data_IF_143186490473
#
_entry.id   IF_143186490473
#
_cell.length_a   1.000
_cell.length_b   1.000
_cell.length_c   1.000
_cell.angle_alpha   90.00
_cell.angle_beta   90.00
_cell.angle_gamma   90.00
#
_symmetry.space_group_name_H-M   'P 1'
#
loop_
_entity.id
_entity.type
_entity.pdbx_description
1 polymer ?
#
# COMPACT_ATOMS: atom_id res chain seq x y z
N UNK A 1 46.10 8.74 27.70
CA UNK A 1 44.97 8.97 27.90
C UNK A 1 43.94 8.19 27.14
N UNK A 2 42.67 7.62 27.65
CA UNK A 2 41.56 6.79 26.72
C UNK A 2 40.68 7.72 26.50
N UNK A 3 40.74 8.79 25.35
CA UNK A 3 39.85 9.86 24.68
C UNK A 3 38.26 8.84 24.00
N UNK A 4 37.42 9.46 24.92
CA UNK A 4 35.98 9.09 24.67
C UNK A 4 35.57 9.71 23.67
N UNK A 5 34.90 8.95 22.35
CA UNK A 5 34.50 9.60 21.42
C UNK A 5 32.87 9.61 21.65
N UNK A 6 32.13 10.32 21.30
CA UNK A 6 30.83 10.30 21.56
C UNK A 6 29.77 11.08 19.90
N UNK A 7 28.68 10.73 19.26
CA UNK A 7 28.01 11.01 18.32
C UNK A 7 27.11 12.09 19.30
N UNK A 8 27.03 13.28 19.02
CA UNK A 8 25.93 14.52 19.64
C UNK A 8 25.19 15.10 18.67
N UNK A 9 25.34 15.33 17.32
CA UNK A 9 24.27 15.75 16.69
C UNK A 9 24.67 14.94 15.42
N UNK A 10 23.55 14.94 14.52
CA UNK A 10 22.49 14.10 13.18
C UNK A 10 21.79 14.53 12.37
N UNK A 11 22.39 14.73 11.44
CA UNK A 11 21.43 15.47 10.18
C UNK A 11 20.77 14.76 9.10
N UNK A 12 19.69 14.31 8.44
CA UNK A 12 19.52 14.13 7.47
C UNK A 12 20.08 14.38 6.36
N UNK A 13 20.45 14.66 5.21
CA UNK A 13 21.04 14.97 3.91
C UNK A 13 19.89 15.25 3.07
N UNK A 14 19.31 14.32 2.45
CA UNK A 14 18.12 14.75 1.66
C UNK A 14 16.46 15.67 2.26
N UNK A 15 16.21 15.46 3.61
CA UNK A 15 15.45 16.68 4.31
C UNK A 15 15.78 17.51 5.40
N UNK A 16 17.26 17.73 5.17
CA UNK A 16 17.60 18.83 6.31
C UNK A 16 17.03 18.96 7.89
N UNK A 17 16.47 17.93 7.93
CA UNK A 17 16.38 17.49 8.69
C UNK A 17 17.38 16.96 10.04
N UNK A 18 17.46 17.66 11.47
CA UNK A 18 18.44 17.55 12.55
C UNK A 18 17.67 17.28 13.93
N UNK A 19 18.83 16.74 15.04
CA UNK A 19 18.57 15.87 16.19
C UNK A 19 19.64 15.89 17.03
N UNK A 20 19.71 16.27 18.03
CA UNK A 20 20.96 15.98 19.09
C UNK A 20 21.11 13.66 18.89
N UNK A 21 22.08 13.58 19.47
CA UNK A 21 22.02 11.91 19.66
C UNK A 21 20.85 11.52 20.90
N UNK A 22 20.04 10.48 20.76
CA UNK A 22 18.83 9.79 21.17
C UNK A 22 17.82 10.23 20.63
N UNK A 23 17.68 11.74 19.49
CA UNK A 23 16.57 12.00 18.97
C UNK A 23 16.28 11.28 17.38
N UNK A 24 15.20 10.89 17.14
CA UNK A 24 14.58 10.58 16.02
C UNK A 24 15.07 11.22 15.31
N UNK A 25 15.74 11.33 13.68
CA UNK A 25 15.76 11.85 12.43
C UNK A 25 15.21 11.66 11.32
N UNK A 26 14.16 11.68 10.91
CA UNK A 26 13.20 11.72 9.75
C UNK A 26 14.55 11.91 8.10
N UNK A 27 14.61 10.48 7.78
CA UNK A 27 15.16 10.81 6.42
C UNK A 27 13.83 10.78 5.24
N UNK A 28 14.60 10.05 4.16
CA UNK A 28 13.23 10.28 2.81
C UNK A 28 12.33 9.13 3.24
N UNK A 29 13.12 7.48 3.40
CA UNK A 29 12.27 6.62 3.61
C UNK A 29 12.56 6.04 4.81
N UNK A 30 12.94 6.64 5.84
CA UNK A 30 12.56 6.17 7.29
C UNK A 30 13.20 7.58 8.26
N UNK A 31 13.47 6.70 9.80
CA UNK A 31 13.81 7.20 11.14
C UNK A 31 14.62 6.66 11.26
N UNK A 32 16.08 7.69 11.44
CA UNK A 32 17.15 7.32 11.87
C UNK A 32 17.35 7.72 13.64
N UNK A 33 17.65 6.89 14.61
CA UNK A 33 17.94 7.02 15.90
C UNK A 33 19.41 6.41 16.06
N UNK A 34 20.40 7.53 16.55
CA UNK A 34 21.49 7.04 16.99
C UNK A 34 21.85 7.73 18.53
N UNK A 35 22.86 6.92 19.07
CA UNK A 35 23.22 6.70 20.49
C UNK A 35 24.14 7.70 20.96
N UNK A 36 24.73 7.99 21.68
CA UNK A 36 25.84 9.13 21.78
C UNK A 36 27.07 7.87 22.00
N UNK A 37 27.17 6.89 22.19
CA UNK A 37 28.25 5.67 21.80
C UNK A 37 28.09 5.33 20.36
N UNK A 38 27.39 5.24 19.57
CA UNK A 38 27.51 5.39 18.05
C UNK A 38 26.49 4.14 17.66
N UNK A 39 26.08 3.31 18.47
CA UNK A 39 24.77 2.94 18.28
C UNK A 39 23.33 3.10 17.60
N UNK A 40 23.47 2.31 16.63
CA UNK A 40 21.91 3.12 16.12
C UNK A 40 20.80 2.59 16.05
N UNK A 41 19.81 2.61 15.43
CA UNK A 41 18.73 2.13 14.57
C UNK A 41 17.86 2.77 13.84
N UNK A 42 17.24 2.28 12.84
CA UNK A 42 16.52 2.87 11.68
C UNK A 42 15.30 1.98 11.43
N UNK A 43 14.24 2.94 11.29
CA UNK A 43 13.16 2.48 10.74
C UNK A 43 12.45 2.62 9.68
N UNK A 44 12.11 2.01 8.83
CA UNK A 44 11.74 2.34 7.27
C UNK A 44 10.28 2.55 8.03
N UNK A 45 9.84 3.82 8.08
CA UNK A 45 8.37 4.12 8.16
C UNK A 45 7.88 5.23 7.85
N UNK A 46 8.18 5.47 6.52
CA UNK A 46 7.20 6.23 5.49
C UNK A 46 6.80 6.29 4.51
N UNK A 47 5.33 7.11 4.33
CA UNK A 47 5.21 6.88 2.55
C UNK A 47 5.91 6.81 1.52
N UNK A 48 6.89 6.99 1.46
CA UNK A 48 8.13 6.62 0.58
C UNK A 48 8.59 5.19 0.76
N UNK A 49 8.69 4.84 1.59
CA UNK A 49 9.31 3.23 1.78
C UNK A 49 8.18 2.49 1.78
N UNK A 50 7.15 2.90 2.02
CA UNK A 50 5.93 1.75 1.75
C UNK A 50 5.85 1.91 0.13
N UNK A 51 6.40 2.56 -0.47
CA UNK A 51 5.88 2.77 -1.78
C UNK A 51 6.95 2.18 -2.89
N UNK A 52 8.03 1.61 -2.27
CA UNK A 52 8.96 1.09 -3.11
C UNK A 52 8.58 -0.46 -3.59
N UNK A 53 8.42 -0.71 -4.94
CA UNK A 53 8.43 -1.73 -5.45
C UNK A 53 8.94 -2.85 -4.95
N UNK A 54 8.88 -4.08 -5.12
CA UNK A 54 9.39 -5.38 -4.93
C UNK A 54 11.22 -5.26 -5.25
N UNK A 55 11.98 -5.34 -4.53
CA UNK A 55 13.68 -5.10 -5.17
C UNK A 55 14.26 -3.95 -5.58
N UNK A 56 13.00 -2.97 -5.48
CA UNK A 56 14.09 -1.46 -5.57
C UNK A 56 14.80 -1.28 -4.34
N UNK A 57 15.94 -0.74 -4.25
CA UNK A 57 16.64 -0.21 -3.78
C UNK A 57 17.38 1.67 -3.90
N UNK A 58 17.15 1.73 -2.32
CA UNK A 58 17.02 3.19 -2.45
C UNK A 58 17.71 3.86 -1.02
N UNK A 59 18.48 5.14 -0.70
CA UNK A 59 19.05 5.23 0.61
C UNK A 59 18.85 6.29 0.45
N UNK A 60 18.64 6.10 2.03
CA UNK A 60 18.85 7.49 3.03
C UNK A 60 20.47 7.63 3.46
N UNK A 61 20.84 9.07 3.25
CA UNK A 61 22.09 9.53 4.17
C UNK A 61 22.28 10.07 5.13
N UNK A 62 22.63 10.18 6.24
CA UNK A 62 22.73 10.62 7.25
C UNK A 62 24.18 11.52 8.10
N UNK A 63 24.60 12.77 7.54
CA UNK A 63 25.71 12.96 8.43
C UNK A 63 25.61 13.16 10.08
N UNK A 64 26.48 12.77 11.17
CA UNK A 64 26.77 12.86 12.14
C UNK A 64 27.90 13.41 12.55
N UNK A 65 27.64 14.08 13.97
CA UNK A 65 28.87 14.94 14.67
C UNK A 65 29.51 14.13 15.36
N UNK A 66 30.73 13.93 15.61
CA UNK A 66 31.39 13.00 16.51
C UNK A 66 32.14 14.40 17.04
N UNK A 67 32.57 14.02 18.88
CA UNK A 67 33.16 14.65 19.77
C UNK A 67 34.26 13.82 20.50
N UNK A 68 35.01 14.45 20.28
CA UNK A 68 35.97 14.09 21.91
C UNK A 68 35.25 14.71 23.58
N UNK A 69 36.41 13.77 24.43
CA UNK A 69 35.56 14.67 25.78
C UNK A 69 35.93 15.86 26.16
N UNK A 70 37.03 16.28 25.70
CA UNK A 70 37.00 17.74 25.96
C UNK A 70 36.53 19.11 25.66
N UNK A 71 35.23 18.48 24.38
CA UNK A 71 34.58 19.16 23.67
C UNK A 71 35.15 20.21 22.57
N UNK A 72 36.78 20.11 22.59
CA UNK A 72 37.44 20.94 21.36
C UNK A 72 37.49 20.55 20.24
N UNK A 73 37.33 19.20 19.69
CA UNK A 73 37.42 18.52 18.52
C UNK A 73 36.51 18.13 17.89
N UNK A 74 35.66 18.42 16.88
CA UNK A 74 34.48 17.85 16.51
C UNK A 74 34.94 17.32 14.91
N UNK A 75 34.51 16.12 14.80
CA UNK A 75 34.47 15.93 13.00
C UNK A 75 33.07 15.07 12.76
N UNK A 76 32.79 15.45 11.29
CA UNK A 76 31.58 14.83 11.01
C UNK A 76 31.51 13.60 9.81
N UNK A 77 31.07 12.87 9.85
CA UNK A 77 30.86 11.75 8.91
C UNK A 77 29.26 11.41 7.79
N UNK A 78 29.40 10.66 7.15
CA UNK A 78 28.27 9.79 6.47
C UNK A 78 27.90 8.57 7.13
N UNK A 79 26.50 8.38 7.30
CA UNK A 79 26.16 6.91 7.94
C UNK A 79 24.93 6.69 6.24
N UNK A 80 25.15 5.72 5.97
CA UNK A 80 24.26 5.46 3.94
C UNK A 80 23.78 4.13 4.82
N UNK A 81 21.57 4.51 4.83
CA UNK A 81 21.36 3.25 5.06
C UNK A 81 20.58 3.16 3.57
N UNK A 82 20.46 1.70 3.24
CA UNK A 82 20.16 1.10 2.15
C UNK A 82 18.89 0.62 2.37
N UNK A 83 17.82 0.95 1.65
CA UNK A 83 16.69 0.29 2.15
C UNK A 83 15.96 -0.34 1.05
N UNK A 84 15.25 -1.64 1.05
CA UNK A 84 15.18 -2.47 -0.03
C UNK A 84 13.35 -2.67 0.08
N UNK A 85 12.53 -2.54 -0.98
CA UNK A 85 11.23 -2.74 -1.19
C UNK A 85 10.82 -3.89 -1.12
N UNK A 86 9.49 -4.34 -0.79
CA UNK A 86 9.61 -5.26 -0.52
C UNK A 86 7.85 -5.58 -1.35
N UNK A 87 7.03 -6.46 -1.55
CA UNK A 87 6.07 -6.34 -2.40
C UNK A 87 4.64 -6.13 -0.89
N UNK A 88 3.91 -5.03 -1.58
CA UNK A 88 2.49 -5.19 -0.41
C UNK A 88 1.37 -5.62 -1.10
N UNK A 89 0.55 -6.55 -0.08
CA UNK A 89 -0.70 -6.51 -1.18
C UNK A 89 -1.61 -5.54 -1.46
N UNK A 90 -2.85 -5.91 -2.37
CA UNK A 90 -3.41 -4.87 -2.39
C UNK A 90 -4.83 -4.81 -1.46
N UNK A 91 -5.26 -3.86 -1.67
CA UNK A 91 -6.30 -3.74 -0.63
C UNK A 91 -7.71 -3.20 -1.21
N UNK A 92 -8.61 -4.58 -0.97
CA UNK A 92 -9.96 -4.26 -2.04
C UNK A 92 -10.70 -3.93 -1.15
N UNK A 93 -11.83 -2.71 -1.36
CA UNK A 93 -12.72 -1.96 -1.15
C UNK A 93 -14.46 -2.75 -1.34
N UNK A 94 -15.29 -2.24 -1.18
CA UNK A 94 -16.91 -2.45 -1.10
C UNK A 94 -16.62 -1.84 -1.91
N UNK A 95 -18.18 -2.88 -3.26
CA UNK A 95 -18.75 -2.14 -4.04
C UNK A 95 -20.30 -2.66 -3.98
N UNK A 96 -20.81 -1.99 -5.01
CA UNK A 96 -22.63 -1.75 -4.97
C UNK A 96 -22.75 -1.32 -6.34
N UNK A 97 -23.73 -2.30 -6.62
CA UNK A 97 -24.73 -1.61 -7.98
C UNK A 97 -26.18 -1.82 -7.60
N UNK A 98 -26.86 -1.08 -8.32
CA UNK A 98 -28.45 -0.88 -8.56
C UNK A 98 -28.95 -0.91 -9.64
N UNK A 99 -30.06 -2.15 -10.00
CA UNK A 99 -30.75 -2.40 -11.03
C UNK A 99 -31.95 -2.99 -10.85
N UNK A 100 -32.91 -2.14 -11.92
CA UNK A 100 -34.18 -3.15 -12.00
C UNK A 100 -34.70 -4.13 -12.61
N UNK A 101 -35.21 -5.24 -12.44
CA UNK A 101 -35.56 -5.92 -12.81
C UNK A 101 -35.81 -6.41 -14.29
N UNK A 102 -35.14 -7.63 -15.29
CA UNK A 102 -35.74 -7.33 -16.35
C UNK A 102 -34.34 -6.51 -17.16
N UNK A 103 -33.53 -5.79 -16.40
CA UNK A 103 -32.65 -5.28 -16.89
C UNK A 103 -31.09 -5.87 -17.03
N UNK A 104 -30.17 -5.04 -17.56
CA UNK A 104 -28.99 -5.23 -17.34
C UNK A 104 -27.90 -4.31 -17.04
N UNK A 105 -27.39 -4.03 -15.52
CA UNK A 105 -25.98 -3.06 -15.26
C UNK A 105 -24.69 -3.81 -16.30
N UNK A 106 -24.28 -2.37 -17.01
CA UNK A 106 -23.01 -2.49 -17.43
C UNK A 106 -22.01 -1.32 -16.73
N UNK A 107 -21.25 -1.78 -16.37
CA UNK A 107 -20.05 -1.38 -15.53
C UNK A 107 -18.86 -1.24 -16.15
N UNK A 108 -18.20 -0.17 -16.38
CA UNK A 108 -17.02 -0.23 -17.49
C UNK A 108 -15.66 -0.21 -16.13
N UNK A 109 -14.31 -0.46 -16.62
CA UNK A 109 -13.00 -1.16 -15.69
C UNK A 109 -13.29 0.22 -14.84
N UNK A 110 -13.21 1.49 -15.55
CA UNK A 110 -12.91 3.18 -14.74
C UNK A 110 -13.57 3.18 -13.88
N UNK A 111 -15.00 2.68 -13.75
CA UNK A 111 -15.51 2.41 -12.56
C UNK A 111 -16.24 1.07 -12.07
N UNK A 112 -15.44 0.10 -12.01
CA UNK A 112 -15.41 -1.16 -11.83
C UNK A 112 -14.65 -1.22 -10.64
N UNK A 113 -14.90 -2.69 -9.77
CA UNK A 113 -14.75 -3.54 -8.98
C UNK A 113 -13.45 -2.82 -8.12
N UNK A 114 -12.20 -2.83 -9.07
CA UNK A 114 -10.88 -2.59 -8.98
C UNK A 114 -10.63 -1.08 -8.79
N UNK A 115 -11.65 -0.27 -8.86
CA UNK A 115 -11.52 1.53 -9.22
C UNK A 115 -11.00 1.98 -8.18
N UNK A 116 -11.57 1.34 -6.74
CA UNK A 116 -11.62 1.80 -5.14
C UNK A 116 -10.71 0.91 -4.68
N UNK A 117 -10.11 0.51 -4.94
CA UNK A 117 -9.05 -0.53 -4.23
C UNK A 117 -7.50 0.34 -4.55
N UNK A 118 -6.64 -0.30 -3.58
CA UNK A 118 -5.90 0.19 -3.36
C UNK A 118 -4.37 -0.53 -3.33
N UNK A 119 -3.18 -0.23 -3.65
CA UNK A 119 -2.08 -0.70 -3.20
C UNK A 119 -1.28 0.07 -2.92
N UNK A 120 0.27 -0.36 -2.27
CA UNK A 120 1.09 0.80 -1.49
C UNK A 120 2.11 0.73 -2.31
N UNK A 121 2.44 -0.16 -3.28
CA UNK A 121 3.56 -0.14 -4.29
C UNK A 121 3.19 0.88 -5.03
N UNK A 122 3.87 1.41 -6.07
CA UNK A 122 4.11 2.44 -6.72
C UNK A 122 3.64 2.18 -8.04
N UNK A 123 4.07 1.09 -8.47
CA UNK A 123 3.84 0.24 -10.30
C UNK A 123 3.04 -0.38 -10.02
N UNK A 124 2.14 -1.33 -9.02
CA UNK A 124 1.19 -1.96 -8.94
C UNK A 124 0.00 -1.77 -9.87
N UNK A 125 -0.27 -2.97 -10.15
CA UNK A 125 -1.44 -2.91 -11.57
C UNK A 125 -2.32 -3.89 -11.22
N UNK A 126 -3.48 -3.14 -10.41
CA UNK A 126 -4.44 -3.94 -9.87
C UNK A 126 -5.42 -4.65 -10.73
N UNK A 127 -5.60 -6.19 -10.77
CA UNK A 127 -6.70 -7.32 -11.36
C UNK A 127 -7.42 -8.24 -10.58
N UNK A 128 -9.05 -8.20 -10.98
CA UNK A 128 -9.34 -9.20 -10.70
C UNK A 128 -9.01 -10.75 -11.00
N UNK A 129 -8.36 -11.48 -10.09
CA UNK A 129 -7.50 -12.85 -9.94
C UNK A 129 -8.03 -13.78 -9.84
N UNK A 130 -9.66 -13.58 -9.06
CA UNK A 130 -10.29 -15.12 -8.89
C UNK A 130 -11.79 -14.03 -8.51
N UNK A 131 -12.94 -15.34 -8.43
CA UNK A 131 -14.11 -14.92 -8.07
C UNK A 131 -14.97 -16.00 -7.78
N UNK A 132 -15.58 -16.30 -6.32
CA UNK A 132 -16.44 -17.40 -5.37
C UNK A 132 -16.84 -17.97 -6.11
N UNK A 133 -17.14 -18.71 -6.52
CA UNK A 133 -17.68 -20.33 -6.59
C UNK A 133 -17.93 -20.08 -8.20
N UNK A 134 -17.65 -19.21 -8.93
CA UNK A 134 -16.80 -19.25 -10.88
C UNK A 134 -15.39 -18.35 -11.21
N UNK A 135 -16.08 -18.75 -12.33
CA UNK A 135 -14.08 -18.29 -13.18
C UNK A 135 -13.88 -17.03 -13.44
N UNK A 136 -13.01 -16.04 -13.11
CA UNK A 136 -13.13 -14.79 -13.91
C UNK A 136 -13.18 -14.38 -15.66
N UNK A 137 -14.67 -13.94 -16.04
CA UNK A 137 -14.74 -13.44 -17.65
C UNK A 137 -15.42 -14.36 -18.14
N UNK A 138 -16.56 -15.32 -16.80
CA UNK A 138 -17.69 -16.04 -16.65
C UNK A 138 -19.07 -16.22 -16.49
N UNK A 139 -19.91 -16.20 -17.09
CA UNK A 139 -21.75 -15.97 -16.40
C UNK A 139 -21.16 -17.03 -15.21
N UNK A 140 -21.63 -16.22 -13.85
CA UNK A 140 -21.64 -16.72 -12.07
C UNK A 140 -23.44 -16.30 -12.40
N UNK A 141 -23.95 -17.34 -11.79
CA UNK A 141 -25.12 -17.13 -11.33
C UNK A 141 -25.43 -16.93 -9.55
N UNK A 142 -26.53 -16.00 -9.67
CA UNK A 142 -27.18 -15.64 -8.34
C UNK A 142 -28.24 -15.99 -8.07
N UNK A 143 -28.73 -14.95 -7.25
CA UNK A 143 -30.31 -16.09 -6.86
C UNK A 143 -30.92 -15.51 -7.64
N UNK A 144 -31.33 -13.34 -8.18
CA UNK A 144 -31.98 -12.77 -8.69
C UNK A 144 -31.03 -12.44 -10.10
N UNK A 145 -30.12 -12.56 -10.69
CA UNK A 145 -29.39 -12.52 -11.54
C UNK A 145 -28.08 -12.96 -11.76
N UNK A 146 -27.71 -13.06 -13.05
CA UNK A 146 -26.39 -13.38 -13.57
C UNK A 146 -25.25 -12.54 -13.73
N UNK A 147 -23.67 -12.60 -12.90
CA UNK A 147 -22.99 -11.61 -12.81
C UNK A 147 -21.58 -12.53 -13.99
N UNK A 148 -20.94 -11.70 -14.38
CA UNK A 148 -19.82 -11.84 -15.90
C UNK A 148 -19.13 -10.45 -15.32
N UNK A 149 -17.76 -10.89 -13.97
CA UNK A 149 -16.93 -9.98 -13.72
C UNK A 149 -15.78 -10.40 -14.95
N UNK A 150 -15.20 -9.11 -15.22
CA UNK A 150 -13.83 -9.43 -16.08
C UNK A 150 -12.97 -9.16 -15.24
N UNK A 151 -11.17 -9.60 -15.39
CA UNK A 151 -10.52 -9.30 -14.89
C UNK A 151 -9.61 -7.80 -15.01
N UNK A 152 -10.50 -6.75 -15.43
CA UNK A 152 -9.90 -5.28 -15.30
C UNK A 152 -11.09 -5.16 -14.43
N UNK A 153 -11.74 -5.80 -13.70
CA UNK A 153 -12.66 -5.04 -13.16
C UNK A 153 -13.87 -4.61 -13.39
N UNK A 154 -14.51 -4.48 -14.77
CA UNK A 154 -15.66 -4.40 -15.10
C UNK A 154 -16.50 -5.34 -15.18
N UNK A 155 -17.88 -5.16 -15.32
CA UNK A 155 -18.74 -6.31 -15.02
C UNK A 155 -19.78 -5.66 -15.64
N UNK A 156 -20.82 -7.32 -16.07
CA UNK A 156 -22.48 -6.68 -16.39
C UNK A 156 -22.82 -7.99 -15.36
N UNK A 157 -23.81 -7.63 -15.16
CA UNK A 157 -25.18 -8.22 -13.86
C UNK A 157 -26.30 -7.88 -14.90
N UNK A 158 -26.84 -9.17 -15.07
CA UNK A 158 -28.30 -9.18 -16.17
C UNK A 158 -29.14 -9.77 -14.78
N UNK A 159 -30.05 -9.32 -14.39
CA UNK A 159 -31.47 -8.89 -13.44
C UNK A 159 -32.24 -9.99 -14.22
N UNK A 160 -32.38 -11.26 -14.12
CA UNK A 160 -33.40 -12.23 -15.20
C UNK A 160 -33.25 -13.68 -14.56
N UNK A 161 -33.00 -13.36 -12.95
CA UNK A 161 -33.16 -15.12 -12.01
C UNK A 161 -34.72 -15.12 -12.04
N UNK A 162 -35.03 -16.54 -11.59
CA UNK A 162 -36.29 -16.76 -11.54
C UNK A 162 -37.06 -16.28 -9.85
N UNK A 163 -36.43 -15.71 -9.10
CA UNK A 163 -36.58 -15.15 -7.66
C UNK A 163 -36.79 -13.99 -8.29
N UNK A 164 -36.75 -12.76 -9.06
CA UNK A 164 -37.27 -11.69 -9.18
C UNK A 164 -38.68 -11.81 -9.80
N UNK A 165 -39.04 -12.84 -10.48
CA UNK A 165 -40.35 -12.64 -11.12
C UNK A 165 -41.34 -12.85 -10.03
N UNK A 166 -40.89 -13.03 -8.71
CA UNK A 166 -41.77 -12.82 -7.31
C UNK A 166 -41.46 -11.95 -6.57
N UNK A 167 -40.85 -10.96 -7.02
CA UNK A 167 -40.77 -9.40 -6.08
C UNK A 167 -41.91 -8.72 -6.02
N UNK A 168 -42.19 -8.35 -5.14
CA UNK A 168 -43.43 -7.33 -5.09
C UNK A 168 -43.06 -5.73 -5.73
N UNK A 169 -43.65 -4.96 -5.99
CA UNK A 169 -43.32 -3.80 -6.35
C UNK A 169 -43.04 -3.35 -5.15
N UNK A 170 -41.87 -2.40 -5.78
CA UNK A 170 -41.09 -1.86 -4.39
C UNK A 170 -40.28 -2.05 -3.60
N UNK A 171 -40.09 -3.90 -3.83
CA UNK A 171 -39.24 -4.60 -3.03
C UNK A 171 -38.05 -4.64 -3.70
N UNK A 172 -36.82 -5.05 -2.74
CA UNK A 172 -35.70 -5.10 -2.71
C UNK A 172 -34.77 -6.20 -2.84
N UNK A 173 -34.11 -6.65 -3.78
CA UNK A 173 -33.39 -8.38 -3.13
C UNK A 173 -31.91 -7.73 -3.86
N UNK A 174 -30.93 -8.47 -3.34
CA UNK A 174 -29.62 -8.53 -3.07
C UNK A 174 -28.55 -10.17 -3.20
N UNK A 175 -28.26 -10.10 -4.68
CA UNK A 175 -26.73 -11.00 -4.82
C UNK A 175 -25.61 -10.26 -4.06
N UNK A 176 -24.59 -10.99 -3.59
CA UNK A 176 -23.65 -11.21 -2.85
C UNK A 176 -22.59 -11.74 -3.52
N UNK A 177 -21.62 -11.25 -4.61
CA UNK A 177 -20.11 -12.17 -4.69
C UNK A 177 -19.13 -11.17 -4.62
N UNK A 178 -18.06 -12.45 -4.20
CA UNK A 178 -16.89 -12.39 -3.20
C UNK A 178 -15.75 -12.56 -4.36
N UNK A 179 -14.87 -11.50 -4.80
CA UNK A 179 -13.76 -11.43 -5.51
C UNK A 179 -12.20 -11.33 -4.97
N UNK A 180 -11.35 -11.75 -5.57
CA UNK A 180 -9.87 -11.39 -5.22
C UNK A 180 -9.43 -10.65 -6.13
N UNK A 181 -8.91 -9.47 -5.29
CA UNK A 181 -7.81 -8.44 -6.45
C UNK A 181 -6.53 -9.02 -6.00
N UNK A 182 -5.76 -8.96 -7.19
CA UNK A 182 -4.25 -9.18 -6.99
C UNK A 182 -3.15 -7.97 -8.26
N UNK A 183 -2.15 -7.98 -7.62
CA UNK A 183 -1.27 -6.98 -8.04
C UNK A 183 -0.44 -7.81 -9.34
N UNK A 184 -0.37 -8.94 -9.25
CA UNK A 184 0.60 -9.96 -10.04
C UNK A 184 1.64 -10.18 -9.73
N UNK A 185 2.20 -9.78 -8.00
CA UNK A 185 3.60 -10.49 -7.78
C UNK A 185 3.28 -12.48 -7.03
#
# INVERSE_FOLDING_TARGET
DTESLAVTNISSNATGNSGNATQGVLGTYGTLTVAADGSYTYVANTAAAEALDAGDEVTDIFTYTVKDDDDVNSDTATLTITVTGIDDNPVGNNDAGAINEDKTLTVSAGSGVISNDTDADASSSLSVSAISGGTVGQALNGTYGVLTLSSDGSYTYVANGRSEDGLAADATATDTFTYTVSDGA
#
